data_IF_873542962563
#
_entry.id   IF_873542962563
#
_cell.length_a   1.000
_cell.length_b   1.000
_cell.length_c   1.000
_cell.angle_alpha   90.00
_cell.angle_beta   90.00
_cell.angle_gamma   90.00
#
_symmetry.space_group_name_H-M   'P 1'
#
loop_
_entity.id
_entity.type
_entity.pdbx_description
1 polymer ?
#
# COMPACT_ATOMS: atom_id res chain seq x y z
N UNK A 1 -14.51 4.18 8.85
CA UNK A 1 -13.67 5.27 9.27
C UNK A 1 -13.09 5.84 9.86
N UNK A 2 -12.29 4.99 9.95
CA UNK A 2 -10.36 4.76 10.15
C UNK A 2 -9.13 5.09 9.41
N UNK A 3 -9.70 5.21 7.95
CA UNK A 3 -9.08 5.91 7.01
C UNK A 3 -8.46 7.32 6.99
N UNK A 4 -9.79 8.19 7.65
CA UNK A 4 -10.01 9.69 7.46
C UNK A 4 -9.02 9.38 8.83
N UNK A 5 -9.41 8.97 9.88
CA UNK A 5 -8.77 9.42 11.28
C UNK A 5 -7.11 9.18 10.93
N UNK A 6 -6.32 8.39 10.45
CA UNK A 6 -5.47 8.27 10.22
C UNK A 6 -4.74 8.90 9.48
N UNK A 7 -5.46 9.70 8.02
CA UNK A 7 -5.07 10.68 7.04
C UNK A 7 -5.37 12.41 8.36
N UNK A 8 -5.71 12.11 8.94
CA UNK A 8 -5.93 13.19 10.01
C UNK A 8 -4.25 13.49 11.44
N UNK A 9 -4.11 12.17 11.18
CA UNK A 9 -3.15 11.61 12.31
C UNK A 9 -2.19 12.12 11.41
N UNK A 10 -1.58 11.57 10.69
CA UNK A 10 -0.53 11.92 9.88
C UNK A 10 -0.48 13.71 9.28
N UNK A 11 0.01 14.39 9.90
CA UNK A 11 0.68 16.05 10.00
C UNK A 11 1.03 16.12 8.04
N UNK A 12 1.91 16.93 8.36
CA UNK A 12 2.87 17.64 7.18
C UNK A 12 2.57 16.34 5.62
N UNK A 13 3.11 15.10 6.36
CA UNK A 13 3.71 13.60 5.61
C UNK A 13 2.36 13.30 4.12
N UNK A 14 1.29 14.17 3.94
CA UNK A 14 0.16 13.99 3.69
C UNK A 14 0.56 13.70 1.85
N UNK A 15 1.10 14.54 1.56
CA UNK A 15 1.26 14.39 0.16
C UNK A 15 2.06 13.36 -0.82
N UNK A 16 3.30 12.47 0.01
CA UNK A 16 3.79 11.34 -0.85
C UNK A 16 3.13 9.92 -0.08
N UNK A 17 2.64 10.01 0.87
CA UNK A 17 2.17 8.96 1.62
C UNK A 17 0.97 8.51 0.63
N UNK A 18 0.00 9.19 0.12
CA UNK A 18 -1.36 9.11 -0.90
C UNK A 18 -1.23 8.71 -1.79
N UNK A 19 0.01 8.80 -2.64
CA UNK A 19 0.78 8.68 -4.34
C UNK A 19 0.84 7.29 -3.65
N UNK A 20 1.99 7.07 -2.62
CA UNK A 20 2.56 5.51 -2.77
C UNK A 20 1.34 5.00 -2.25
N UNK A 21 0.36 4.86 -1.61
CA UNK A 21 -0.76 4.33 -1.38
C UNK A 21 -1.61 3.76 -2.48
N UNK A 22 -1.78 5.23 -3.26
CA UNK A 22 -2.51 4.93 -4.95
C UNK A 22 -1.78 3.55 -5.75
N UNK A 23 -0.39 4.09 -5.70
CA UNK A 23 0.00 3.08 -6.73
C UNK A 23 0.07 1.62 -6.04
N UNK A 24 0.71 1.57 -4.98
CA UNK A 24 0.47 0.49 -4.62
C UNK A 24 -0.73 -0.57 -4.56
N UNK A 25 -2.16 -0.10 -4.13
CA UNK A 25 -3.08 -0.31 -4.61
C UNK A 25 -3.68 -0.73 -5.80
N UNK A 26 -2.92 0.16 -6.75
CA UNK A 26 -3.47 0.08 -8.36
C UNK A 26 -2.35 -1.43 -8.69
N UNK A 27 -1.14 -1.76 -8.22
CA UNK A 27 -0.61 -3.09 -8.67
C UNK A 27 -1.12 -3.92 -7.60
N UNK A 28 -2.01 -3.88 -6.73
CA UNK A 28 -2.94 -4.72 -5.97
C UNK A 28 -3.99 -5.37 -6.67
N UNK A 29 -4.22 -4.80 -7.71
CA UNK A 29 -5.24 -4.98 -8.17
C UNK A 29 -5.30 -6.24 -9.31
N UNK A 30 -3.81 -5.93 -10.01
CA UNK A 30 -3.72 -7.06 -11.03
C UNK A 30 -3.81 -8.83 -11.00
N UNK A 31 -3.09 -9.27 -9.72
CA UNK A 31 -2.91 -9.80 -8.73
C UNK A 31 -4.85 -10.54 -9.32
N UNK A 32 -5.35 -9.55 -8.52
CA UNK A 32 -7.09 -10.17 -8.01
C UNK A 32 -7.34 -10.24 -9.87
N UNK A 33 -7.57 -9.84 -11.04
CA UNK A 33 -7.95 -10.65 -11.79
C UNK A 33 -7.09 -12.15 -12.66
N UNK A 34 -5.75 -11.81 -12.87
CA UNK A 34 -5.21 -12.51 -12.95
C UNK A 34 -4.75 -13.82 -12.34
N UNK A 35 -4.72 -13.93 -11.26
CA UNK A 35 -4.81 -15.58 -10.55
C UNK A 35 -6.02 -16.53 -11.03
N UNK A 36 -7.47 -15.84 -10.75
CA UNK A 36 -8.21 -16.58 -11.46
C UNK A 36 -8.23 -16.92 -12.62
N UNK A 37 -7.70 -16.61 -13.69
CA UNK A 37 -7.57 -16.55 -15.29
C UNK A 37 -6.50 -17.85 -15.56
N UNK A 38 -5.65 -17.68 -14.02
CA UNK A 38 -4.46 -18.87 -14.46
C UNK A 38 -4.85 -20.39 -14.06
N UNK A 39 -5.82 -20.27 -13.05
CA UNK A 39 -6.00 -21.26 -11.87
C UNK A 39 -7.65 -21.47 -13.03
N UNK A 40 -7.98 -20.94 -13.64
CA UNK A 40 -9.10 -21.37 -14.29
C UNK A 40 -8.48 -22.06 -15.77
N UNK A 41 -7.53 -21.59 -16.14
CA UNK A 41 -6.63 -22.44 -17.63
C UNK A 41 -6.10 -23.76 -16.95
N UNK A 42 -5.12 -23.92 -15.70
CA UNK A 42 -4.68 -24.78 -15.31
C UNK A 42 -5.66 -25.83 -14.94
N UNK A 43 -6.72 -25.53 -14.56
CA UNK A 43 -8.23 -26.51 -14.32
C UNK A 43 -8.88 -26.75 -15.08
N UNK A 44 -8.69 -26.50 -16.63
CA UNK A 44 -9.85 -26.91 -17.46
C UNK A 44 -9.55 -27.88 -18.07
N UNK A 45 -10.93 -28.84 -17.67
CA UNK A 45 -11.17 -30.02 -18.45
C UNK A 45 -10.22 -30.91 -17.48
N UNK A 46 -9.34 -30.39 -16.16
CA UNK A 46 -8.36 -31.77 -15.52
C UNK A 46 -8.18 -31.11 -14.15
N UNK A 47 -9.27 -30.68 -13.49
CA UNK A 47 -9.47 -30.68 -12.06
C UNK A 47 -9.10 -31.86 -10.59
N UNK A 48 -8.05 -32.18 -11.46
CA UNK A 48 -7.09 -33.20 -10.49
C UNK A 48 -6.07 -32.78 -9.45
N UNK A 49 -5.68 -33.79 -8.37
CA UNK A 49 -5.24 -32.85 -7.08
C UNK A 49 -3.60 -32.64 -8.01
N UNK A 50 -3.12 -33.32 -8.83
CA UNK A 50 -1.64 -33.00 -9.71
C UNK A 50 -1.65 -31.48 -9.94
N UNK A 51 -2.80 -31.03 -10.69
CA UNK A 51 -2.64 -29.70 -11.09
C UNK A 51 -2.64 -28.94 -10.15
N UNK A 52 -3.90 -28.89 -8.97
CA UNK A 52 -3.72 -28.05 -8.06
C UNK A 52 -2.56 -28.16 -7.04
N UNK A 53 -1.41 -29.09 -6.97
CA UNK A 53 -0.23 -28.98 -6.22
C UNK A 53 0.49 -28.02 -6.87
N UNK A 54 0.38 -28.26 -8.49
CA UNK A 54 1.37 -27.16 -8.80
C UNK A 54 0.76 -25.49 -9.00
N UNK A 55 -0.14 -25.02 -8.80
CA UNK A 55 -0.76 -23.93 -8.50
C UNK A 55 -0.68 -23.45 -6.88
N UNK A 56 -0.78 -24.78 -6.21
CA UNK A 56 0.16 -24.35 -4.57
C UNK A 56 1.68 -24.02 -4.87
N UNK A 57 2.08 -24.60 -5.31
CA UNK A 57 3.65 -24.92 -5.25
C UNK A 57 4.31 -23.47 -6.54
N UNK A 58 3.35 -22.70 -7.31
CA UNK A 58 3.55 -21.92 -8.07
C UNK A 58 3.50 -20.93 -6.93
N UNK A 59 2.01 -20.39 -6.49
CA UNK A 59 1.79 -19.49 -5.25
C UNK A 59 2.94 -19.34 -4.39
N UNK A 60 3.52 -20.49 -3.58
CA UNK A 60 4.76 -20.58 -2.64
C UNK A 60 6.15 -19.93 -3.64
N UNK A 61 6.00 -20.28 -4.50
CA UNK A 61 7.32 -19.66 -5.14
C UNK A 61 7.19 -18.48 -5.14
N UNK A 62 6.06 -17.73 -5.83
CA UNK A 62 6.02 -16.31 -5.99
C UNK A 62 5.65 -15.39 -4.21
N UNK A 63 5.35 -16.08 -3.59
CA UNK A 63 5.76 -15.77 -2.12
C UNK A 63 7.64 -15.62 -1.79
N UNK A 64 7.87 -16.82 -1.66
CA UNK A 64 9.34 -16.91 -1.35
C UNK A 64 10.01 -15.80 -2.60
N UNK A 65 9.61 -15.69 -3.58
CA UNK A 65 10.59 -14.73 -4.36
C UNK A 65 10.40 -12.96 -3.89
N UNK A 66 9.27 -13.11 -3.05
CA UNK A 66 8.36 -11.53 -3.13
C UNK A 66 9.68 -11.44 -1.86
N UNK A 67 9.58 -12.16 -0.90
CA UNK A 67 9.89 -12.44 0.19
C UNK A 67 11.42 -11.73 0.05
N UNK A 68 12.16 -12.72 -1.04
CA UNK A 68 13.42 -12.51 -0.53
C UNK A 68 13.99 -11.04 -1.31
N UNK A 69 13.20 -10.78 -2.19
CA UNK A 69 13.27 -9.39 -2.96
C UNK A 69 12.59 -8.16 -1.96
N UNK A 70 12.14 -8.52 -0.99
CA UNK A 70 11.84 -7.50 0.11
C UNK A 70 12.97 -7.56 1.22
N UNK A 71 13.26 -8.49 1.61
CA UNK A 71 14.57 -8.83 2.19
C UNK A 71 15.56 -8.25 1.93
N UNK A 72 16.26 -8.60 0.11
CA UNK A 72 17.42 -7.72 -0.67
C UNK A 72 17.52 -6.23 -0.82
N UNK A 73 16.35 -5.47 -0.56
CA UNK A 73 16.02 -4.51 -0.71
C UNK A 73 15.39 -3.68 -0.30
N UNK A 74 14.64 -4.30 0.81
CA UNK A 74 13.73 -3.57 1.67
C UNK A 74 15.21 -2.83 2.31
N UNK A 75 14.71 -1.06 3.05
CA UNK A 75 15.27 -0.47 4.21
C UNK A 75 13.85 -0.36 5.13
N UNK A 76 14.62 -0.33 6.55
CA UNK A 76 13.53 -0.12 7.35
C UNK A 76 13.98 1.92 8.08
N UNK A 77 15.20 2.52 7.11
CA UNK A 77 15.45 3.53 7.86
C UNK A 77 14.14 4.58 6.97
N UNK A 78 14.29 5.61 8.03
CA UNK A 78 13.67 6.65 7.43
C UNK A 78 14.19 7.15 6.32
N UNK A 79 13.58 8.01 5.38
CA UNK A 79 13.62 7.96 3.96
C UNK A 79 14.14 9.71 3.92
N UNK A 80 14.41 9.98 3.02
CA UNK A 80 15.07 11.62 2.85
C UNK A 80 14.32 12.45 2.86
N UNK A 81 12.90 11.94 1.51
CA UNK A 81 12.23 12.37 1.11
C UNK A 81 10.88 12.80 2.25
N UNK A 82 10.94 12.33 3.63
CA UNK A 82 10.51 12.15 5.18
C UNK A 82 10.62 13.39 5.88
N UNK A 83 11.69 14.16 5.50
CA UNK A 83 11.85 15.43 5.91
C UNK A 83 11.01 16.44 6.00
N UNK A 84 10.17 16.47 6.99
CA UNK A 84 9.20 17.74 7.16
C UNK A 84 10.27 19.26 6.81
N UNK A 85 10.11 19.45 5.20
CA UNK A 85 10.62 20.53 5.24
C UNK A 85 9.77 21.88 6.79
N UNK A 86 10.09 22.45 7.31
CA UNK A 86 9.81 22.73 8.49
C UNK A 86 9.22 24.40 7.65
N UNK A 87 8.12 23.91 7.14
CA UNK A 87 6.73 24.81 6.94
C UNK A 87 6.49 25.69 8.41
N UNK A 88 7.04 27.22 8.33
CA UNK A 88 6.63 28.08 9.20
C UNK A 88 5.88 27.89 9.96
N UNK A 89 5.33 27.60 11.17
CA UNK A 89 4.13 28.44 11.97
C UNK A 89 3.36 29.18 11.32
N UNK A 90 2.37 29.38 10.95
CA UNK A 90 1.62 29.97 10.32
C UNK A 90 1.25 30.36 11.81
N UNK A 91 1.77 31.35 12.69
CA UNK A 91 0.67 32.21 13.73
C UNK A 91 -0.72 31.75 13.06
N UNK A 92 -1.80 31.09 13.36
CA UNK A 92 -3.01 31.72 13.06
C UNK A 92 -2.95 32.39 14.40
N UNK A 93 -2.94 34.10 14.13
CA UNK A 93 -3.34 35.03 14.82
C UNK A 93 -4.75 34.34 15.30
N UNK A 94 -4.69 34.28 16.34
CA UNK A 94 -6.65 34.49 16.88
C UNK A 94 -6.82 36.06 17.38
N UNK A 95 -7.32 36.32 16.22
CA UNK A 95 -7.54 37.89 16.22
C UNK A 95 -9.19 37.39 17.39
N UNK A 96 -8.92 38.26 18.24
CA UNK A 96 -9.86 38.43 19.18
C UNK A 96 -10.50 40.23 18.32
N UNK A 97 -11.40 39.46 17.91
CA UNK A 97 -13.27 40.23 17.30
C UNK A 97 -14.02 39.81 17.77
N UNK A 98 -14.00 40.30 18.81
CA UNK A 98 -15.46 40.96 20.05
C UNK A 98 -16.78 40.91 18.96
N UNK A 99 -17.32 39.76 18.95
CA UNK A 99 -19.00 40.60 18.44
C UNK A 99 -19.55 39.86 19.84
N UNK A 100 -20.22 41.23 21.00
CA UNK A 100 -21.46 41.04 22.10
C UNK A 100 -22.47 40.72 21.33
N UNK A 101 -23.15 39.34 22.07
CA UNK A 101 -24.51 38.37 22.30
C UNK A 101 -24.98 38.72 20.61
#
# INVERSE_FOLDING_TARGET
MEWASFAYETGPFHSISGTLIGITNTLATIPGFVVPLFVGYMTHNNQTIAQWRIIFLTMAALYVLGFAVYTLFGSGEEQSWNETSEAPAEETEAETQNTPM
#
